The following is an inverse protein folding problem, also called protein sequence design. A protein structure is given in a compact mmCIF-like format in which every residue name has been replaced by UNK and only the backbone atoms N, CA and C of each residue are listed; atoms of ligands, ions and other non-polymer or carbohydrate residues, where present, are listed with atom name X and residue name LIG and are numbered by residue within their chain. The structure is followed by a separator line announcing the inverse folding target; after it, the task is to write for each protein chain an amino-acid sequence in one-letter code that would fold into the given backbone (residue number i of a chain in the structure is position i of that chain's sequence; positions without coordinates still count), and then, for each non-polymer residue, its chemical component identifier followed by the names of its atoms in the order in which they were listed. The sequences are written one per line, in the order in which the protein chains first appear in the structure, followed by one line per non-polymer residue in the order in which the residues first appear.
data_IF_264359032106
#
_entry.id   IF_264359032106
#
_cell.length_a   1.000
_cell.length_b   1.000
_cell.length_c   1.000
_cell.angle_alpha   90.00
_cell.angle_beta   90.00
_cell.angle_gamma   90.00
#
_symmetry.space_group_name_H-M   'P 1'
#
loop_
_entity.id
_entity.type
_entity.pdbx_description
1 polymer ?
#
# COMPACT_ATOMS: atom_id res chain seq x y z
N UNK A 1 19.42 101.37 -10.01
CA UNK A 1 19.52 100.61 -9.10
C UNK A 1 18.48 99.11 -9.98
N UNK A 2 19.85 98.08 -9.91
CA UNK A 2 19.80 96.38 -10.14
C UNK A 2 17.96 95.99 -9.73
N UNK A 3 17.11 95.05 -10.20
CA UNK A 3 16.80 93.64 -9.47
C UNK A 3 17.35 92.84 -10.64
N UNK A 4 18.04 91.72 -9.82
CA UNK A 4 17.43 89.82 -9.99
C UNK A 4 16.24 89.66 -10.64
N UNK A 5 16.52 88.24 -11.98
CA UNK A 5 15.65 87.75 -11.75
C UNK A 5 15.47 86.55 -12.95
N UNK A 6 15.99 85.39 -12.18
CA UNK A 6 16.26 83.61 -13.20
C UNK A 6 16.11 83.76 -13.94
N UNK A 7 16.42 82.76 -15.36
CA UNK A 7 15.79 81.54 -16.42
C UNK A 7 15.86 80.67 -15.51
N UNK A 8 14.78 79.40 -16.18
CA UNK A 8 14.65 78.11 -15.72
C UNK A 8 15.84 77.56 -16.93
N UNK A 9 16.84 76.55 -16.50
CA UNK A 9 17.07 75.84 -17.53
C UNK A 9 16.46 74.66 -17.86
N UNK A 10 17.08 73.59 -18.85
CA UNK A 10 16.62 72.68 -19.45
C UNK A 10 15.71 71.48 -18.44
N UNK A 11 14.60 70.87 -19.24
CA UNK A 11 14.17 70.06 -18.65
C UNK A 11 14.03 68.66 -19.79
N UNK A 12 15.36 67.71 -20.00
CA UNK A 12 15.91 66.71 -20.60
C UNK A 12 16.52 65.39 -20.01
N UNK A 13 16.43 65.95 -18.70
CA UNK A 13 16.87 64.43 -17.76
C UNK A 13 16.52 63.26 -17.26
N UNK A 14 14.70 63.87 -16.68
CA UNK A 14 13.98 63.28 -16.63
C UNK A 14 13.58 62.07 -16.70
N UNK A 15 13.23 62.35 -18.56
CA UNK A 15 12.49 61.00 -19.64
C UNK A 15 13.62 59.84 -19.60
N UNK A 16 15.00 59.61 -19.41
CA UNK A 16 15.95 58.66 -19.64
C UNK A 16 16.03 58.04 -18.72
N UNK A 17 16.04 58.52 -17.31
CA UNK A 17 15.89 57.11 -16.16
C UNK A 17 14.54 56.59 -15.73
N UNK A 18 13.66 56.42 -16.18
CA UNK A 18 12.28 56.13 -15.94
C UNK A 18 12.32 55.05 -17.12
N UNK A 19 13.22 55.01 -17.91
CA UNK A 19 12.83 54.15 -19.22
C UNK A 19 13.90 52.50 -18.90
N UNK A 20 14.94 53.18 -18.44
CA UNK A 20 15.47 51.75 -17.83
C UNK A 20 15.45 51.24 -16.66
N UNK A 21 14.70 51.75 -15.83
CA UNK A 21 13.95 51.00 -14.50
C UNK A 21 13.04 50.24 -15.09
N UNK A 22 11.93 51.12 -15.54
CA UNK A 22 11.09 50.04 -16.53
C UNK A 22 11.77 48.99 -17.29
N UNK A 23 12.44 49.11 -17.95
CA UNK A 23 13.42 47.55 -19.24
C UNK A 23 14.03 46.86 -17.93
N UNK A 24 14.08 47.11 -16.90
CA UNK A 24 14.90 46.18 -15.73
C UNK A 24 13.66 45.45 -15.38
N UNK A 25 12.64 45.98 -14.81
CA UNK A 25 11.77 45.14 -14.20
C UNK A 25 10.73 44.67 -15.23
N UNK A 26 10.87 45.46 -16.21
CA UNK A 26 10.40 44.16 -17.77
C UNK A 26 11.12 42.77 -17.90
N UNK A 27 12.48 43.42 -17.92
CA UNK A 27 13.39 41.53 -17.68
C UNK A 27 13.27 40.87 -16.44
N UNK A 28 13.29 41.43 -15.28
CA UNK A 28 12.84 40.65 -14.38
C UNK A 28 11.75 39.88 -14.42
N UNK A 29 10.36 40.48 -14.84
CA UNK A 29 9.11 39.99 -14.86
C UNK A 29 9.41 38.61 -16.06
N UNK A 30 10.01 39.18 -17.38
CA UNK A 30 10.61 38.11 -18.42
C UNK A 30 11.44 37.23 -17.73
N UNK A 31 12.10 37.44 -16.67
CA UNK A 31 13.15 36.44 -15.96
C UNK A 31 12.21 35.39 -15.15
N UNK A 32 11.26 36.23 -14.43
CA UNK A 32 10.35 35.19 -13.74
C UNK A 32 9.58 34.35 -14.45
N UNK A 33 9.01 34.95 -15.61
CA UNK A 33 7.90 34.20 -16.16
C UNK A 33 8.49 32.96 -16.80
N UNK A 34 9.79 33.08 -17.03
CA UNK A 34 10.91 32.27 -17.78
C UNK A 34 10.89 30.65 -16.93
N UNK A 35 11.35 31.19 -15.47
CA UNK A 35 11.24 30.66 -14.54
C UNK A 35 9.89 29.84 -14.08
N UNK A 36 8.92 30.40 -14.18
CA UNK A 36 7.85 30.01 -14.22
C UNK A 36 7.25 29.20 -14.81
N UNK A 37 7.76 28.87 -16.72
CA UNK A 37 7.45 28.19 -17.45
C UNK A 37 8.27 26.99 -16.92
N UNK A 38 10.03 27.39 -16.91
CA UNK A 38 10.70 25.93 -16.67
C UNK A 38 10.54 24.83 -15.35
N UNK A 39 9.94 26.14 -14.20
CA UNK A 39 9.41 24.99 -13.50
C UNK A 39 8.09 24.10 -13.58
N UNK A 40 7.04 24.55 -14.70
CA UNK A 40 5.83 24.28 -15.01
C UNK A 40 6.56 22.81 -15.84
N UNK A 41 7.24 23.40 -16.51
CA UNK A 41 7.66 21.91 -17.81
C UNK A 41 8.43 20.74 -16.70
N UNK A 42 9.44 21.40 -16.08
CA UNK A 42 10.40 20.54 -15.00
C UNK A 42 8.74 19.69 -13.95
N UNK A 43 7.99 20.09 -13.64
CA UNK A 43 6.93 19.69 -12.93
C UNK A 43 5.55 18.46 -14.00
N UNK A 44 5.49 19.43 -15.32
CA UNK A 44 5.00 18.42 -16.31
C UNK A 44 5.85 17.12 -16.27
N UNK A 45 7.63 17.14 -16.41
CA UNK A 45 7.86 15.82 -16.81
C UNK A 45 8.19 14.87 -15.54
N UNK A 46 7.94 15.47 -14.65
CA UNK A 46 7.61 14.48 -13.10
C UNK A 46 5.84 13.91 -13.10
N UNK A 47 5.33 14.67 -14.25
CA UNK A 47 4.05 14.01 -13.82
C UNK A 47 2.46 15.01 -13.31
N UNK A 48 3.25 16.04 -12.40
CA UNK A 48 2.87 16.86 -11.85
C UNK A 48 1.92 18.28 -12.52
N UNK A 49 0.84 18.14 -13.01
CA UNK A 49 0.00 19.38 -13.48
C UNK A 49 0.13 20.85 -13.31
N UNK A 50 0.62 21.82 -13.16
CA UNK A 50 0.42 23.21 -12.58
C UNK A 50 -1.11 23.43 -12.28
N UNK A 51 -1.92 23.55 -13.12
CA UNK A 51 -3.49 23.50 -13.20
C UNK A 51 -4.08 22.56 -12.34
N UNK A 52 -3.36 21.27 -11.81
CA UNK A 52 -3.65 20.49 -10.48
C UNK A 52 -3.45 21.40 -9.10
N UNK A 53 -2.87 22.34 -8.78
CA UNK A 53 -3.15 22.97 -7.61
C UNK A 53 -3.97 23.49 -7.66
N UNK A 54 -5.38 23.79 -8.20
CA UNK A 54 -6.94 23.83 -7.86
C UNK A 54 -7.40 22.51 -7.51
N UNK A 55 -7.78 22.75 -6.33
CA UNK A 55 -8.40 21.82 -5.76
C UNK A 55 -8.63 20.18 -5.63
N UNK A 56 -7.73 19.23 -6.63
CA UNK A 56 -8.17 17.72 -6.13
C UNK A 56 -6.70 17.16 -5.62
N UNK A 57 -7.22 17.80 -3.69
CA UNK A 57 -6.26 17.75 -2.82
C UNK A 57 -6.65 15.89 -2.54
N UNK A 58 -6.30 15.02 -3.04
CA UNK A 58 -6.72 13.84 -3.34
C UNK A 58 -5.34 13.15 -2.62
N UNK A 59 -5.55 12.49 -1.41
CA UNK A 59 -4.31 12.21 -0.81
C UNK A 59 -3.61 11.29 -0.92
N UNK A 60 -4.12 10.29 -1.80
CA UNK A 60 -3.56 9.22 -2.73
C UNK A 60 -4.18 9.27 -4.15
N UNK A 61 -3.68 10.18 -5.43
CA UNK A 61 -3.82 9.94 -6.09
C UNK A 61 -4.69 8.73 -7.05
N UNK A 62 -6.10 8.00 -7.53
CA UNK A 62 -6.20 7.11 -8.16
C UNK A 62 -5.63 7.00 -9.01
N UNK A 63 -5.62 7.71 -10.09
CA UNK A 63 -5.12 8.14 -11.59
C UNK A 63 -3.28 7.76 -11.28
N UNK A 64 -2.64 8.06 -10.90
CA UNK A 64 -1.33 7.65 -10.58
C UNK A 64 -1.08 6.58 -10.43
N UNK A 65 -1.39 6.19 -9.25
CA UNK A 65 -1.40 4.27 -8.92
C UNK A 65 -2.03 3.50 -9.91
N UNK A 66 -2.78 4.00 -10.68
CA UNK A 66 -3.45 3.07 -11.62
C UNK A 66 -2.43 3.00 -12.96
N UNK A 67 -2.27 4.11 -13.31
CA UNK A 67 -1.42 4.32 -14.71
C UNK A 67 -0.05 3.36 -14.39
N UNK A 68 0.67 3.80 -13.13
CA UNK A 68 1.79 3.62 -12.99
C UNK A 68 1.89 2.32 -12.55
N UNK A 69 0.91 1.21 -12.02
CA UNK A 69 0.38 -0.16 -12.01
C UNK A 69 0.49 -0.82 -13.85
N UNK A 70 -0.73 -0.07 -14.60
CA UNK A 70 -0.74 -0.29 -16.06
C UNK A 70 0.89 -0.82 -16.78
N UNK A 71 1.69 0.54 -16.59
CA UNK A 71 2.94 1.11 -17.14
C UNK A 71 4.09 -0.46 -16.88
N UNK A 72 3.76 -1.06 -15.55
CA UNK A 72 4.68 -2.18 -15.02
C UNK A 72 4.23 -3.42 -15.78
N UNK A 73 2.76 -3.58 -15.17
CA UNK A 73 1.82 -4.61 -16.38
C UNK A 73 2.27 -4.91 -17.51
N UNK A 74 2.25 -3.73 -18.39
CA UNK A 74 2.43 -3.55 -19.64
C UNK A 74 3.77 -4.01 -19.73
N UNK A 75 5.11 -3.64 -19.38
CA UNK A 75 6.12 -3.99 -19.51
C UNK A 75 6.58 -5.06 -19.44
N UNK A 76 5.81 -6.22 -18.03
CA UNK A 76 6.21 -7.55 -18.05
C UNK A 76 4.90 -8.41 -18.87
N UNK A 77 4.29 -8.01 -19.89
CA UNK A 77 3.33 -8.32 -20.61
C UNK A 77 1.94 -8.62 -19.64
N UNK A 78 1.06 -8.40 -20.70
CA UNK A 78 -0.24 -8.93 -20.52
C UNK A 78 -1.00 -9.88 -21.72
N UNK A 79 -0.80 -10.80 -21.38
CA UNK A 79 -1.74 -11.29 -22.88
C UNK A 79 -3.78 -11.26 -22.76
N UNK A 80 -4.25 -11.35 -23.94
CA UNK A 80 -5.82 -11.15 -24.00
C UNK A 80 -6.45 -12.74 -23.62
N UNK A 81 -7.54 -12.19 -22.53
CA UNK A 81 -8.26 -13.50 -22.55
C UNK A 81 -8.87 -14.69 -23.74
N UNK A 82 -8.34 -15.72 -24.15
CA UNK A 82 -9.03 -16.54 -24.94
C UNK A 82 -9.87 -17.22 -24.49
N UNK A 83 -11.16 -18.08 -24.90
CA UNK A 83 -12.50 -18.15 -24.82
C UNK A 83 -11.40 -19.95 -24.25
N UNK A 84 -10.59 -20.41 -24.45
CA UNK A 84 -9.88 -21.36 -23.74
C UNK A 84 -9.40 -21.31 -22.43
N UNK A 85 -9.29 -20.22 -22.29
CA UNK A 85 -8.48 -19.66 -21.04
C UNK A 85 -10.21 -19.47 -19.90
N UNK A 86 -10.83 -18.97 -20.31
CA UNK A 86 -12.20 -19.06 -19.63
C UNK A 86 -12.79 -20.42 -19.25
N UNK A 87 -13.13 -21.23 -20.55
CA UNK A 87 -13.49 -22.42 -20.39
C UNK A 87 -12.83 -23.32 -18.95
N UNK A 88 -11.34 -23.63 -19.43
CA UNK A 88 -10.46 -24.44 -18.40
C UNK A 88 -10.40 -23.73 -16.98
N UNK A 89 -10.57 -22.48 -16.70
CA UNK A 89 -10.51 -21.69 -15.17
C UNK A 89 -12.22 -22.13 -14.88
N UNK A 90 -13.24 -22.32 -15.46
CA UNK A 90 -14.23 -22.29 -15.09
C UNK A 90 -14.42 -23.86 -14.80
N UNK A 91 -14.35 -24.53 -15.54
CA UNK A 91 -14.03 -25.87 -15.41
C UNK A 91 -13.55 -26.36 -14.13
N UNK A 92 -12.12 -25.48 -13.68
CA UNK A 92 -11.19 -25.78 -12.27
C UNK A 92 -11.90 -25.10 -11.13
N UNK A 93 -12.55 -24.11 -11.45
CA UNK A 93 -13.74 -23.58 -10.42
C UNK A 93 -14.81 -24.30 -10.06
N UNK A 94 -15.66 -24.88 -10.84
CA UNK A 94 -16.55 -25.38 -10.96
C UNK A 94 -16.23 -27.22 -9.78
N UNK A 95 -15.19 -27.75 -9.97
CA UNK A 95 -14.63 -28.90 -10.07
C UNK A 95 -14.30 -28.26 -7.93
N UNK A 96 -13.44 -27.10 -7.79
CA UNK A 96 -13.29 -26.54 -6.61
C UNK A 96 -14.30 -26.44 -5.78
N UNK A 97 -15.69 -25.68 -6.20
CA UNK A 97 -16.54 -25.28 -5.47
C UNK A 97 -17.37 -26.80 -5.21
N UNK A 98 -17.41 -27.52 -5.96
CA UNK A 98 -17.90 -28.92 -5.34
C UNK A 98 -17.11 -29.35 -4.34
N UNK A 99 -15.70 -29.18 -4.37
CA UNK A 99 -14.75 -29.98 -3.51
C UNK A 99 -14.85 -29.30 -2.47
N UNK A 100 -15.13 -27.56 -2.36
CA UNK A 100 -14.71 -26.59 -0.89
C UNK A 100 -16.46 -27.82 0.16
N UNK A 101 -17.21 -28.05 -0.65
CA UNK A 101 -18.44 -27.95 0.43
C UNK A 101 -18.06 -28.87 1.32
N UNK A 102 -17.18 -29.92 1.60
CA UNK A 102 -17.06 -31.23 2.17
C UNK A 102 -15.60 -30.34 2.98
N UNK A 103 -15.43 -29.67 2.87
CA UNK A 103 -13.98 -28.72 3.46
C UNK A 103 -14.17 -27.96 4.54
N UNK A 104 -15.06 -26.98 4.33
CA UNK A 104 -15.52 -25.37 5.07
C UNK A 104 -17.17 -25.75 4.92
N UNK A 105 -17.50 -25.29 6.33
CA UNK A 105 -19.24 -24.44 6.54
C UNK A 105 -19.64 -23.42 5.58
N UNK A 106 -18.89 -22.83 4.93
CA UNK A 106 -18.70 -21.24 4.44
C UNK A 106 -19.68 -21.75 2.94
N UNK A 107 -20.62 -21.68 2.79
CA UNK A 107 -21.22 -22.02 1.37
C UNK A 107 -20.43 -20.96 0.76
N UNK A 108 -21.01 -21.66 -1.06
CA UNK A 108 -20.21 -20.64 -2.18
C UNK A 108 -21.09 -19.53 -2.20
N UNK A 109 -19.91 -18.16 -2.61
CA UNK A 109 -20.58 -17.00 -3.01
C UNK A 109 -21.19 -16.93 -4.01
N UNK A 110 -22.46 -16.25 -3.26
CA UNK A 110 -23.41 -15.73 -4.46
C UNK A 110 -22.86 -14.15 -5.37
N UNK A 111 -21.74 -13.35 -4.89
CA UNK A 111 -21.17 -12.55 -6.01
C UNK A 111 -20.95 -12.91 -7.33
N UNK A 112 -21.32 -12.64 -8.91
CA UNK A 112 -21.21 -12.95 -10.02
C UNK A 112 -19.80 -11.96 -10.21
N UNK A 113 -18.75 -12.54 -11.01
CA UNK A 113 -17.91 -11.44 -11.24
C UNK A 113 -16.93 -12.33 -12.35
N UNK A 114 -15.94 -11.60 -13.54
CA UNK A 114 -15.42 -12.44 -14.26
C UNK A 114 -14.20 -13.16 -13.57
N UNK A 115 -14.58 -14.51 -13.45
CA UNK A 115 -13.35 -15.73 -13.12
C UNK A 115 -12.08 -15.71 -13.74
N UNK A 116 -12.31 -15.28 -14.87
CA UNK A 116 -10.95 -15.39 -15.93
C UNK A 116 -10.20 -13.98 -16.19
N UNK A 117 -9.20 -13.58 -15.36
CA UNK A 117 -8.30 -12.00 -15.29
C UNK A 117 -7.36 -12.00 -16.46
N UNK A 118 -7.07 -10.99 -17.37
CA UNK A 118 -5.61 -10.50 -17.75
C UNK A 118 -4.66 -9.76 -16.58
N UNK A 119 -3.78 -10.06 -16.48
CA UNK A 119 -3.10 -9.06 -15.75
C UNK A 119 -3.36 -7.49 -15.28
N UNK A 120 -3.69 -7.12 -16.80
CA UNK A 120 -4.44 -6.28 -16.55
C UNK A 120 -6.18 -5.51 -15.47
N UNK A 121 -6.35 -6.86 -15.96
CA UNK A 121 -7.94 -6.78 -15.21
C UNK A 121 -7.57 -7.04 -13.95
N UNK A 122 -6.70 -7.47 -13.54
CA UNK A 122 -6.79 -7.56 -12.31
C UNK A 122 -5.96 -6.45 -11.44
N UNK A 123 -5.33 -5.68 -12.27
CA UNK A 123 -5.09 -4.32 -11.31
C UNK A 123 -6.48 -3.39 -11.34
N UNK A 124 -7.21 -3.46 -12.52
CA UNK A 124 -8.94 -2.58 -12.44
C UNK A 124 -9.29 -2.95 -10.98
N UNK A 125 -9.73 -4.78 -11.48
CA UNK A 125 -10.40 -5.27 -10.25
C UNK A 125 -9.77 -4.92 -8.78
N UNK A 126 -8.73 -5.08 -8.82
CA UNK A 126 -7.97 -4.55 -7.08
C UNK A 126 -7.54 -3.28 -6.58
N UNK A 127 -7.91 -2.41 -7.55
CA UNK A 127 -7.05 -0.65 -7.53
C UNK A 127 -8.05 -0.31 -6.90
N UNK A 128 -9.98 -0.49 -6.46
CA UNK A 128 -10.37 0.06 -5.39
C UNK A 128 -10.04 -0.02 -3.82
N UNK A 129 -10.18 -1.43 -3.73
CA UNK A 129 -9.70 -1.73 -2.44
C UNK A 129 -8.02 -2.00 -2.02
N UNK A 130 -7.27 -1.50 -3.09
CA UNK A 130 -5.43 -0.79 -2.62
C UNK A 130 -5.69 0.72 -2.11
N UNK A 131 -6.24 0.89 -2.22
CA UNK A 131 -6.42 2.47 -2.36
C UNK A 131 -7.40 2.68 -0.91
N UNK A 132 -8.33 2.18 -0.83
CA UNK A 132 -9.08 1.95 0.61
C UNK A 132 -8.40 1.22 2.03
N UNK A 133 -7.25 0.30 1.57
CA UNK A 133 -6.40 -0.16 2.55
C UNK A 133 -5.60 0.97 2.90
N UNK A 134 -4.78 1.71 2.18
CA UNK A 134 -3.55 2.65 1.90
C UNK A 134 -3.75 3.93 2.31
N UNK A 135 -5.18 4.36 2.25
CA UNK A 135 -5.46 5.64 2.18
C UNK A 135 -5.56 6.27 3.69
N UNK A 136 -5.64 5.56 4.85
CA UNK A 136 -5.37 5.71 5.95
C UNK A 136 -3.76 6.14 6.53
N UNK A 137 -3.24 5.06 5.96
CA UNK A 137 -1.47 5.70 6.19
C UNK A 137 -1.37 7.17 5.85
N UNK A 138 -1.58 7.11 4.32
CA UNK A 138 -1.21 8.39 4.07
C UNK A 138 -1.96 9.68 4.58
N UNK A 139 -3.02 9.51 4.66
CA UNK A 139 -3.77 10.04 5.74
C UNK A 139 -2.54 10.77 7.42
N UNK A 140 -2.16 9.35 7.96
CA UNK A 140 -1.75 9.66 8.61
C UNK A 140 -0.25 10.43 8.69
N UNK A 141 0.48 9.67 7.98
CA UNK A 141 1.54 10.56 7.48
C UNK A 141 1.52 12.23 6.79
N UNK A 142 0.63 12.09 6.16
CA UNK A 142 0.27 13.67 6.00
C UNK A 142 -0.27 14.81 7.18
N UNK A 143 -0.47 13.96 7.95
CA UNK A 143 -0.93 14.88 8.85
C UNK A 143 0.72 14.71 9.93
N UNK A 144 0.97 13.81 10.68
CA UNK A 144 2.59 14.01 11.15
C UNK A 144 3.43 15.09 10.65
N UNK A 145 3.32 15.19 9.42
CA UNK A 145 4.32 16.31 8.65
C UNK A 145 3.52 17.70 9.15
N UNK A 146 2.11 17.85 8.83
CA UNK A 146 1.12 19.03 8.90
C UNK A 146 1.91 19.65 10.24
N UNK A 147 1.51 18.33 11.80
CA UNK A 147 1.94 18.76 12.76
C UNK A 147 3.07 19.17 12.93
N UNK A 148 4.46 18.55 12.31
CA UNK A 148 5.86 19.15 12.50
C UNK A 148 5.67 20.53 11.74
N UNK A 149 5.44 20.55 10.69
CA UNK A 149 5.33 21.83 10.17
C UNK A 149 5.22 23.33 10.88
N UNK A 150 3.95 23.05 11.29
CA UNK A 150 3.16 23.56 12.22
C UNK A 150 3.81 24.05 13.28
N UNK A 151 4.60 23.10 14.73
CA UNK A 151 5.42 23.53 15.30
C UNK A 151 6.94 23.71 15.14
N UNK A 152 7.18 23.50 13.91
CA UNK A 152 8.74 24.50 13.39
C UNK A 152 8.43 25.75 13.40
N UNK A 153 7.36 26.29 13.23
CA UNK A 153 6.98 27.71 12.75
C UNK A 153 6.27 28.49 14.27
N UNK A 154 6.17 27.32 15.42
CA UNK A 154 5.76 28.39 16.47
C UNK A 154 7.45 29.45 16.88
N UNK A 155 7.25 30.67 16.87
CA UNK A 155 8.18 31.44 17.20
C UNK A 155 9.11 31.20 18.20
N UNK A 156 9.94 30.87 18.61
CA UNK A 156 11.31 30.81 19.17
C UNK A 156 11.48 32.61 19.51
N UNK A 157 10.90 33.12 20.73
CA UNK A 157 10.87 34.60 21.06
C UNK A 157 12.20 35.38 20.87
N UNK A 158 13.12 34.77 20.47
CA UNK A 158 14.82 34.63 20.36
C UNK A 158 15.24 34.69 19.15
N UNK A 159 14.52 33.83 18.16
CA UNK A 159 14.71 33.86 16.53
C UNK A 159 13.90 34.22 15.43
N UNK A 160 13.71 35.49 14.84
CA UNK A 160 13.24 35.98 13.81
C UNK A 160 13.08 34.80 12.57
N UNK A 161 11.95 34.09 12.17
CA UNK A 161 11.92 33.47 11.27
C UNK A 161 12.24 33.62 10.12
N UNK A 162 13.47 32.97 9.09
CA UNK A 162 13.96 33.23 8.06
C UNK A 162 12.42 33.95 6.90
N UNK A 163 12.68 34.97 6.09
CA UNK A 163 11.50 35.28 5.04
C UNK A 163 11.47 34.52 3.93
N UNK A 164 10.51 33.45 4.48
CA UNK A 164 10.26 32.78 3.07
C UNK A 164 10.03 32.90 1.97
N UNK A 165 10.24 32.83 1.14
CA UNK A 165 9.63 33.54 -0.05
C UNK A 165 8.27 33.31 -0.67
N UNK A 166 7.98 32.17 -0.22
CA UNK A 166 6.59 31.80 -0.35
C UNK A 166 5.41 31.83 1.32
N UNK A 167 4.40 31.24 1.24
CA UNK A 167 3.69 31.45 2.15
C UNK A 167 3.64 30.14 2.58
N UNK A 168 3.53 30.16 4.08
CA UNK A 168 4.02 28.11 4.64
C UNK A 168 2.64 27.80 4.37
N UNK A 169 1.56 28.17 4.26
CA UNK A 169 0.48 27.14 3.56
C UNK A 169 0.52 26.38 2.09
N UNK A 170 1.18 27.30 1.25
CA UNK A 170 1.34 26.84 0.15
C UNK A 170 2.27 25.62 -0.32
N UNK A 171 3.48 25.68 0.98
CA UNK A 171 4.57 25.07 0.82
C UNK A 171 4.19 23.56 1.49
N UNK A 172 3.15 23.80 2.74
CA UNK A 172 2.37 22.41 2.90
C UNK A 172 1.60 22.08 2.18
N UNK A 173 1.23 22.49 1.14
CA UNK A 173 -0.23 21.81 0.42
C UNK A 173 0.86 21.27 -0.80
N UNK A 174 1.95 21.79 -1.23
CA UNK A 174 3.05 21.38 -2.18
C UNK A 174 3.84 19.95 -1.53
N UNK A 175 4.20 20.53 -0.22
CA UNK A 175 4.81 19.26 -0.02
C UNK A 175 3.84 17.85 0.05
N UNK A 176 2.34 17.92 0.66
CA UNK A 176 1.41 17.29 0.59
C UNK A 176 1.35 16.55 -0.98
N UNK A 177 1.07 17.45 -1.44
CA UNK A 177 1.05 16.83 -2.54
C UNK A 177 1.88 15.89 -3.22
N UNK A 178 3.34 16.54 -3.08
CA UNK A 178 4.50 15.41 -3.38
C UNK A 178 4.49 14.29 -2.64
N UNK A 179 4.23 13.87 -1.78
CA UNK A 179 4.14 12.74 -0.75
C UNK A 179 3.20 12.17 -1.42
N UNK A 180 2.00 12.91 -1.20
CA UNK A 180 0.62 11.81 -2.05
C UNK A 180 1.12 10.82 -3.49
N UNK A 181 1.56 12.00 -4.20
CA UNK A 181 1.98 11.58 -5.80
C UNK A 181 2.91 10.51 -5.34
N UNK A 182 4.18 10.63 -4.62
CA UNK A 182 5.55 9.34 -4.47
C UNK A 182 4.51 8.27 -3.62
N UNK A 183 3.82 8.44 -2.91
CA UNK A 183 3.21 7.28 -2.27
C UNK A 183 2.35 6.61 -3.20
N UNK A 184 1.23 7.45 -4.40
CA UNK A 184 0.75 6.82 -5.16
C UNK A 184 1.47 6.05 -5.95
N UNK A 185 2.69 6.64 -6.56
CA UNK A 185 3.44 5.89 -7.70
C UNK A 185 4.32 4.38 -6.97
N UNK A 186 4.76 4.25 -5.81
CA UNK A 186 5.42 3.27 -5.28
C UNK A 186 4.08 2.26 -4.88
N UNK A 187 3.01 2.48 -4.46
CA UNK A 187 2.26 1.75 -4.41
C UNK A 187 1.79 1.03 -5.41
N UNK A 188 1.70 2.52 -6.64
CA UNK A 188 1.18 1.85 -8.03
C UNK A 188 2.17 0.74 -8.48
N UNK A 189 3.35 1.00 -8.62
CA UNK A 189 4.41 0.00 -8.68
C UNK A 189 4.40 -1.19 -8.03
N UNK A 190 3.78 -1.23 -6.78
CA UNK A 190 3.99 -2.48 -6.30
C UNK A 190 2.91 -3.40 -6.76
N UNK A 191 1.67 -2.78 -6.61
CA UNK A 191 0.28 -3.45 -7.54
C UNK A 191 0.78 -3.89 -9.08
N UNK A 192 1.68 -3.34 -9.78
CA UNK A 192 1.75 -3.76 -11.26
C UNK A 192 2.73 -4.79 -10.86
N UNK A 193 3.75 -4.89 -10.31
CA UNK A 193 4.72 -6.22 -9.98
C UNK A 193 3.87 -7.50 -9.21
N UNK A 194 2.95 -7.43 -8.52
CA UNK A 194 1.70 -8.28 -7.70
C UNK A 194 0.99 -8.87 -8.99
N UNK A 195 0.51 -7.70 -9.89
CA UNK A 195 -0.32 -8.07 -10.86
C UNK A 195 0.46 -9.20 -12.08
N UNK A 196 1.80 -8.95 -12.43
CA UNK A 196 2.67 -10.20 -12.93
C UNK A 196 3.05 -11.24 -12.17
N UNK A 197 2.75 -11.73 -10.94
CA UNK A 197 3.09 -12.98 -10.22
C UNK A 197 1.28 -13.39 -9.37
N UNK A 198 0.24 -12.96 -9.18
CA UNK A 198 -0.93 -13.08 -8.74
C UNK A 198 -1.22 -14.28 -9.38
N UNK A 199 -1.63 -15.28 -8.92
CA UNK A 199 -2.67 -16.41 -9.23
C UNK A 199 -4.17 -16.14 -9.39
N UNK A 200 -4.51 -15.54 -8.42
CA UNK A 200 -5.75 -14.77 -7.73
C UNK A 200 -5.84 -14.13 -7.13
N UNK A 201 -7.08 -13.35 -6.91
CA UNK A 201 -7.17 -11.93 -6.47
C UNK A 201 -6.69 -11.99 -4.61
N UNK A 202 -7.04 -13.55 -4.03
CA UNK A 202 -7.22 -13.51 -2.82
C UNK A 202 -5.76 -13.93 -2.34
N UNK A 203 -5.04 -14.06 -3.30
CA UNK A 203 -3.47 -14.34 -2.97
C UNK A 203 -2.94 -13.81 -2.13
N UNK A 204 -3.09 -12.58 -2.04
CA UNK A 204 -2.25 -11.63 -0.70
C UNK A 204 -2.93 -11.77 0.60
N UNK A 205 -4.08 -12.10 0.47
CA UNK A 205 -4.65 -12.84 1.83
C UNK A 205 -5.36 -11.07 2.41
N UNK A 206 -5.40 -10.09 1.46
CA UNK A 206 -6.18 -8.95 1.65
C UNK A 206 -7.48 -9.13 1.34
N UNK A 207 -8.30 -8.09 1.75
CA UNK A 207 -9.46 -8.13 1.34
C UNK A 207 -9.76 -6.67 0.13
N UNK A 208 -9.38 -7.52 -0.51
CA UNK A 208 -9.30 -6.23 -1.86
C UNK A 208 -10.61 -6.09 -2.61
N UNK A 209 -11.52 -6.46 -2.42
CA UNK A 209 -13.35 -7.01 -3.08
C UNK A 209 -14.42 -5.89 -2.11
N UNK A 210 -15.06 -5.14 -2.42
CA UNK A 210 -16.29 -4.53 -1.55
C UNK A 210 -16.87 -6.20 -1.53
N UNK A 211 -17.20 -6.40 -2.58
CA UNK A 211 -17.73 -8.22 -2.92
C UNK A 211 -17.16 -9.13 -2.73
N UNK A 212 -16.77 -10.40 -2.45
CA UNK A 212 -15.66 -10.99 -2.68
C UNK A 212 -16.32 -12.34 -4.11
N UNK A 213 -15.63 -12.39 -4.76
CA UNK A 213 -15.99 -13.43 -6.27
C UNK A 213 -14.30 -14.14 -6.25
N UNK A 214 -14.31 -15.20 -6.58
CA UNK A 214 -13.04 -15.95 -6.88
C UNK A 214 -12.75 -15.53 -8.57
N UNK A 215 -11.83 -15.34 -8.86
CA UNK A 215 -10.97 -15.20 -10.16
C UNK A 215 -9.37 -15.20 -9.86
N UNK A 216 -9.33 -16.00 -10.98
CA UNK A 216 -7.90 -16.83 -11.65
C UNK A 216 -7.34 -15.85 -12.51
N UNK A 217 -6.01 -15.03 -12.71
CA UNK A 217 -5.02 -14.69 -13.70
C UNK A 217 -4.41 -15.73 -14.72
N UNK A 218 -5.26 -16.27 -15.86
CA UNK A 218 -4.38 -17.33 -16.21
C UNK A 218 -3.11 -17.96 -16.90
N UNK A 219 -2.76 -16.43 -17.27
CA UNK A 219 -1.48 -16.17 -17.67
C UNK A 219 -0.54 -16.88 -16.49
N UNK A 220 -0.61 -16.04 -15.57
CA UNK A 220 0.39 -16.39 -14.26
C UNK A 220 0.10 -17.68 -13.60
N UNK A 221 -0.98 -18.28 -13.64
CA UNK A 221 -1.20 -20.06 -13.18
C UNK A 221 -0.13 -20.43 -14.30
N UNK A 222 -0.57 -20.59 -15.99
CA UNK A 222 0.33 -20.90 -17.22
C UNK A 222 2.34 -20.75 -16.38
N UNK A 223 2.63 -19.46 -16.00
CA UNK A 223 3.86 -19.18 -15.85
C UNK A 223 4.59 -20.16 -14.40
N UNK A 224 3.35 -19.87 -13.52
CA UNK A 224 2.99 -20.64 -12.12
C UNK A 224 4.01 -22.27 -12.50
N UNK A 225 2.88 -22.59 -13.02
CA UNK A 225 3.39 -24.12 -13.70
C UNK A 225 4.61 -24.07 -14.41
N UNK A 226 4.55 -23.82 -14.99
CA UNK A 226 6.35 -23.86 -15.85
C UNK A 226 7.52 -24.48 -14.86
N UNK A 227 8.06 -25.29 -15.37
CA UNK A 227 8.80 -26.22 -14.45
C UNK A 227 8.69 -27.08 -13.44
N UNK A 228 7.05 -27.56 -13.22
CA UNK A 228 6.85 -28.02 -12.61
C UNK A 228 6.08 -29.20 -13.04
N UNK A 229 6.74 -31.23 -12.57
CA UNK A 229 6.05 -32.03 -13.72
C UNK A 229 4.65 -32.31 -12.85
N UNK A 230 4.17 -31.33 -13.11
CA UNK A 230 2.75 -32.04 -12.85
C UNK A 230 1.82 -31.25 -13.41
N UNK A 231 0.59 -31.62 -13.85
CA UNK A 231 -0.46 -31.49 -14.79
C UNK A 231 -0.85 -30.02 -14.36
N UNK A 232 -1.19 -29.80 -15.72
CA UNK A 232 -1.90 -28.33 -15.70
C UNK A 232 -2.97 -28.27 -15.22
N UNK A 233 -4.18 -28.65 -15.05
CA UNK A 233 -4.96 -29.15 -14.90
C UNK A 233 -4.91 -29.30 -12.89
N UNK A 234 -4.34 -30.50 -12.66
CA UNK A 234 -4.24 -30.30 -11.23
C UNK A 234 -3.71 -28.71 -10.25
N UNK A 235 -3.01 -27.95 -11.43
CA UNK A 235 -1.89 -27.08 -11.20
C UNK A 235 -3.35 -25.76 -11.05
N UNK A 236 -4.11 -25.70 -11.51
CA UNK A 236 -5.59 -24.83 -11.52
C UNK A 236 -6.41 -25.05 -11.23
N UNK A 237 -6.60 -26.41 -10.46
CA UNK A 237 -7.75 -26.65 -9.71
C UNK A 237 -7.27 -26.42 -8.32
N UNK A 238 -5.93 -26.49 -7.79
CA UNK A 238 -5.79 -25.98 -6.91
C UNK A 238 -5.42 -24.56 -6.33
N UNK A 239 -5.39 -23.38 -7.31
CA UNK A 239 -5.09 -22.17 -7.55
C UNK A 239 -6.78 -21.87 -7.58
N UNK A 240 -7.86 -22.64 -8.52
CA UNK A 240 -9.24 -22.45 -8.13
C UNK A 240 -9.45 -22.60 -6.71
N UNK A 241 -9.21 -23.84 -5.64
CA UNK A 241 -9.55 -24.19 -4.24
C UNK A 241 -9.52 -23.11 -3.22
N UNK A 242 -7.96 -22.31 -3.54
CA UNK A 242 -7.29 -21.43 -2.96
C UNK A 242 -8.21 -19.94 -3.12
N UNK A 243 -8.28 -19.80 -4.64
CA UNK A 243 -9.16 -18.81 -4.67
C UNK A 243 -10.82 -18.52 -4.36
N UNK A 244 -11.40 -19.88 -4.37
CA UNK A 244 -12.63 -20.00 -3.61
C UNK A 244 -12.68 -19.97 -2.50
N UNK A 245 -11.87 -20.80 -1.49
CA UNK A 245 -11.55 -20.42 -0.20
C UNK A 245 -11.44 -18.90 0.29
N UNK A 246 -10.81 -18.45 -0.35
CA UNK A 246 -10.50 -16.88 0.09
C UNK A 246 -11.76 -16.20 -0.54
N UNK A 247 -12.60 -16.33 -1.27
CA UNK A 247 -13.76 -15.69 -1.44
C UNK A 247 -14.56 -16.09 -0.56
N UNK A 248 -14.85 -17.47 -0.19
CA UNK A 248 -16.04 -17.56 0.95
C UNK A 248 -15.31 -17.19 2.01
N UNK A 249 -14.52 -16.83 2.46
CA UNK A 249 -14.12 -16.63 3.39
C UNK A 249 -14.58 -15.17 4.10
N UNK A 250 -14.26 -14.38 3.29
CA UNK A 250 -14.06 -12.62 3.19
C UNK A 250 -16.08 -12.92 2.88
N UNK A 251 -16.60 -13.52 2.07
CA UNK A 251 -17.96 -13.20 1.67
C UNK A 251 -18.49 -13.44 3.43
N UNK A 252 -18.26 -14.72 3.84
CA UNK A 252 -19.17 -14.82 5.22
C UNK A 252 -18.68 -14.29 6.56
N UNK A 253 -17.86 -13.20 6.53
CA UNK A 253 -16.80 -12.77 7.30
C UNK A 253 -16.49 -11.20 7.42
N UNK A 254 -18.06 -10.42 6.72
CA UNK A 254 -17.83 -9.02 7.00
C UNK A 254 -17.23 -8.12 7.73
N UNK A 255 -17.03 -8.38 9.38
CA UNK A 255 -16.64 -8.05 10.13
C UNK A 255 -14.62 -8.41 9.72
N UNK A 256 -14.18 -9.65 9.39
CA UNK A 256 -12.80 -9.46 9.09
C UNK A 256 -12.70 -8.48 8.50
N UNK A 257 -13.14 -8.12 7.46
CA UNK A 257 -12.55 -6.88 6.15
C UNK A 257 -12.60 -5.59 7.63
N UNK A 258 -13.25 -5.57 8.13
CA UNK A 258 -13.66 -4.07 8.90
C UNK A 258 -12.00 -4.23 10.09
N UNK A 259 -11.78 -5.12 10.64
CA UNK A 259 -11.21 -5.68 11.54
C UNK A 259 -9.62 -5.45 10.99
N UNK A 260 -9.58 -5.89 9.70
CA UNK A 260 -7.89 -5.79 8.94
C UNK A 260 -7.62 -4.26 8.93
N UNK A 261 -8.88 -3.73 8.04
CA UNK A 261 -8.84 -2.16 7.70
C UNK A 261 -8.49 -1.01 8.69
N UNK A 262 -8.95 -1.99 10.24
CA UNK A 262 -8.81 -1.24 11.52
C UNK A 262 -7.54 -1.35 12.20
N UNK A 263 -6.96 -2.68 11.71
CA UNK A 263 -5.59 -2.77 12.52
C UNK A 263 -4.34 -2.20 11.20
N UNK A 264 -4.81 -1.92 10.15
CA UNK A 264 -4.24 -0.71 9.04
C UNK A 264 -4.51 0.82 9.59
N UNK A 265 -5.67 1.16 9.97
CA UNK A 265 -6.08 2.71 10.10
C UNK A 265 -5.07 2.93 11.18
N UNK A 266 -4.98 2.06 12.78
CA UNK A 266 -4.89 2.27 13.79
C UNK A 266 -2.99 2.40 14.11
N UNK A 267 -2.08 1.68 12.98
CA UNK A 267 -1.02 1.83 12.58
C UNK A 267 -0.84 2.79 11.91
N UNK A 268 -1.62 3.53 10.94
CA UNK A 268 -1.28 4.99 10.23
C UNK A 268 -1.32 5.79 11.29
N UNK A 269 -2.37 6.08 12.29
CA UNK A 269 -2.76 6.93 13.24
C UNK A 269 -1.51 6.85 14.15
N UNK A 270 -0.93 5.94 14.51
CA UNK A 270 0.15 5.78 15.02
C UNK A 270 1.10 6.26 14.77
N UNK A 271 1.44 6.94 13.36
CA UNK A 271 2.63 7.66 12.71
C UNK A 271 3.22 9.01 13.13
N UNK A 272 3.99 9.07 13.88
CA UNK A 272 4.70 9.91 14.58
C UNK A 272 5.73 10.23 14.05
N UNK A 273 6.43 11.28 13.32
CA UNK A 273 7.85 11.93 13.05
C UNK A 273 8.43 12.28 14.35
N UNK A 274 9.76 11.26 14.80
CA UNK A 274 10.69 12.13 15.83
C UNK A 274 11.29 13.29 15.27
N UNK A 275 11.05 13.99 15.82
CA UNK A 275 11.84 15.73 15.38
C UNK A 275 13.15 15.42 16.06
N UNK A 276 13.56 15.27 17.33
CA UNK A 276 14.56 14.85 17.79
C UNK A 276 15.71 14.17 17.07
N UNK A 277 15.20 12.78 16.23
CA UNK A 277 15.75 11.99 15.61
C UNK A 277 15.92 12.68 14.62
N UNK A 278 15.08 13.35 13.90
CA UNK A 278 15.21 14.26 12.62
C UNK A 278 16.71 14.80 12.48
N UNK A 279 16.68 15.95 14.12
CA UNK A 279 17.44 16.76 14.12
C UNK A 279 18.92 15.96 14.53
N UNK A 280 19.11 15.06 15.51
CA UNK A 280 20.21 14.00 15.54
C UNK A 280 20.70 13.56 14.11
N UNK A 281 20.38 12.72 13.13
CA UNK A 281 20.37 12.57 12.00
C UNK A 281 20.96 13.61 10.66
N UNK A 282 19.93 14.63 10.76
CA UNK A 282 20.45 15.94 10.10
C UNK A 282 21.84 16.38 10.73
N UNK A 283 21.86 16.70 11.80
CA UNK A 283 23.53 16.61 12.45
C UNK A 283 24.46 15.70 11.86
N UNK A 284 24.29 14.70 12.14
CA UNK A 284 25.01 13.17 11.70
C UNK A 284 25.50 13.07 10.07
N UNK A 285 23.96 13.69 9.47
CA UNK A 285 24.82 13.71 8.23
C UNK A 285 25.37 14.86 7.65
N UNK A 286 25.25 16.09 8.24
CA UNK A 286 25.73 17.28 8.36
C UNK A 286 27.29 16.89 8.73
N UNK A 287 27.31 16.44 9.84
CA UNK A 287 28.76 16.20 10.08
C UNK A 287 29.53 15.19 9.44
N UNK A 288 28.83 13.90 8.66
CA UNK A 288 29.28 13.42 7.74
C UNK A 288 29.58 14.08 6.07
N UNK A 289 28.69 15.05 5.63
CA UNK A 289 28.77 15.20 4.31
C UNK A 289 29.92 16.90 4.36
N UNK A 290 30.70 16.92 5.87
CA UNK A 290 30.74 18.29 6.00
C UNK A 290 32.27 18.59 4.98
N UNK A 291 32.44 17.51 4.06
CA UNK A 291 33.10 17.89 3.31
C UNK A 291 32.55 17.96 1.52
N UNK A 292 31.30 18.28 1.43
CA UNK A 292 30.44 17.88 0.53
C UNK A 292 29.66 19.34 0.53
N UNK A 293 28.98 19.97 -1.02
CA UNK A 293 28.09 21.57 -0.57
C UNK A 293 27.12 20.62 -0.80
N UNK A 294 26.48 20.10 -0.35
CA UNK A 294 25.07 19.69 -0.33
C UNK A 294 23.69 20.30 0.36
N UNK A 295 23.70 21.51 0.04
CA UNK A 295 22.96 22.21 0.98
C UNK A 295 21.30 22.11 0.75
N UNK A 296 20.82 21.44 2.14
CA UNK A 296 19.06 21.09 1.50
C UNK A 296 18.41 22.77 1.24
N UNK A 297 17.66 22.19 -0.24
CA UNK A 297 17.37 23.37 -0.33
C UNK A 297 15.85 23.08 -0.19
N UNK A 298 14.90 24.09 0.55
CA UNK A 298 13.52 23.62 0.65
C UNK A 298 12.32 23.85 -0.22
N UNK A 299 12.66 24.56 -1.70
CA UNK A 299 12.35 24.91 -2.65
C UNK A 299 12.79 23.87 -3.87
N UNK A 300 13.30 23.04 -3.54
CA UNK A 300 13.98 22.14 -4.79
C UNK A 300 13.23 21.18 -4.22
N UNK A 301 12.30 19.92 -5.33
CA UNK A 301 11.61 18.96 -5.29
C UNK A 301 12.59 17.40 -4.66
N UNK A 302 14.16 17.66 -5.24
CA UNK A 302 14.61 16.43 -5.56
C UNK A 302 15.96 16.61 -4.23
N UNK A 303 15.75 17.49 -3.56
CA UNK A 303 16.16 17.73 -2.60
C UNK A 303 15.60 16.79 -1.19
N UNK A 304 14.10 16.59 -1.25
CA UNK A 304 13.17 16.03 -0.29
C UNK A 304 13.51 14.86 -1.00
N UNK A 305 13.77 14.31 -2.16
CA UNK A 305 13.68 13.23 -2.29
C UNK A 305 15.31 12.26 -1.93
N UNK A 306 16.26 12.94 -2.20
CA UNK A 306 17.22 12.63 -1.16
C UNK A 306 17.27 12.53 0.29
N UNK A 307 16.36 13.68 1.04
CA UNK A 307 16.53 13.55 2.17
C UNK A 307 16.01 12.13 2.89
N UNK A 308 14.68 12.47 2.31
CA UNK A 308 13.73 10.30 2.35
C UNK A 308 14.66 9.59 2.22
N UNK A 309 15.15 9.52 0.75
CA UNK A 309 16.33 8.13 1.08
C UNK A 309 17.19 8.27 1.98
N UNK A 310 17.59 9.07 2.29
CA UNK A 310 19.03 9.25 3.57
C UNK A 310 18.45 8.44 4.83
N UNK A 311 16.96 8.39 5.02
CA UNK A 311 16.17 7.75 6.37
C UNK A 311 15.94 9.06 7.03
N UNK A 312 16.48 10.40 6.80
CA UNK A 312 16.39 10.92 8.13
C UNK A 312 14.67 11.34 8.47
N UNK A 313 14.39 10.77 7.61
CA UNK A 313 12.31 10.80 7.87
C UNK A 313 11.92 9.39 8.85
N UNK A 314 12.38 8.82 9.03
CA UNK A 314 11.90 7.21 9.36
C UNK A 314 11.00 7.43 11.01
N UNK A 315 9.92 7.12 10.37
CA UNK A 315 8.84 6.99 12.18
C UNK A 315 9.34 5.77 12.87
N UNK A 316 9.96 6.76 14.14
CA UNK A 316 9.62 5.40 15.56
C UNK A 316 8.71 4.79 15.51
N UNK A 317 9.17 3.39 15.59
CA UNK A 317 8.14 2.32 16.19
C UNK A 317 7.55 2.06 17.17
N UNK A 318 6.77 3.20 17.73
CA UNK A 318 5.69 3.15 19.14
C UNK A 318 5.01 1.62 19.73
N UNK A 319 5.02 1.94 20.98
CA UNK A 319 4.17 0.53 21.09
C UNK A 319 2.84 0.07 20.90
N UNK A 320 2.22 0.88 20.07
CA UNK A 320 1.07 0.96 19.83
C UNK A 320 1.06 0.91 18.22
N UNK A 321 1.90 1.27 17.48
CA UNK A 321 1.79 1.10 15.94
C UNK A 321 2.38 -0.71 15.62
N UNK A 322 3.12 -1.05 17.10
CA UNK A 322 4.03 -2.79 16.92
C UNK A 322 2.77 -3.32 17.53
N UNK A 323 1.86 -2.94 18.59
CA UNK A 323 0.76 -3.71 18.49
C UNK A 323 -0.04 -4.21 17.28
N UNK A 324 -0.63 -2.67 16.76
CA UNK A 324 -1.42 -2.81 15.18
C UNK A 324 -1.15 -3.71 14.18
N UNK A 325 0.65 -3.90 14.14
CA UNK A 325 1.82 -4.50 13.80
C UNK A 325 1.16 -6.46 13.45
N UNK A 326 1.53 -6.51 15.18
CA UNK A 326 1.10 -8.06 15.37
C UNK A 326 -0.25 -8.12 15.47
N UNK A 327 -1.09 -7.74 15.44
CA UNK A 327 -2.65 -7.94 15.04
C UNK A 327 -3.09 -8.25 13.19
N UNK A 328 -2.34 -7.05 12.38
CA UNK A 328 -2.01 -7.65 11.21
C UNK A 328 -1.63 -8.55 10.93
N UNK A 329 -0.50 -8.73 11.32
CA UNK A 329 0.54 -9.99 11.01
C UNK A 329 -0.59 -12.05 10.89
N UNK A 330 -0.93 -11.19 12.28
CA UNK A 330 -1.35 -12.87 12.90
C UNK A 330 -2.62 -13.17 12.39
N UNK A 331 -3.73 -12.08 12.06
CA UNK A 331 -4.90 -11.97 11.22
C UNK A 331 -4.50 -12.63 9.61
N UNK A 332 -3.12 -11.48 9.58
CA UNK A 332 -2.66 -12.39 7.63
C UNK A 332 -2.44 -14.02 7.88
N UNK A 333 -1.68 -14.42 9.10
CA UNK A 333 -1.28 -16.17 9.13
C UNK A 333 -2.27 -16.43 9.60
N UNK A 334 -3.22 -15.87 9.89
CA UNK A 334 -4.36 -16.89 10.26
C UNK A 334 -5.71 -17.08 8.88
N UNK A 335 -5.50 -16.07 8.29
CA UNK A 335 -6.04 -16.50 6.51
C UNK A 335 -5.68 -17.16 6.22
N UNK A 336 -4.04 -16.70 5.66
CA UNK A 336 -3.36 -17.81 4.73
C UNK A 336 -3.40 -19.15 5.13
N UNK A 337 -3.25 -19.41 6.48
CA UNK A 337 -3.08 -20.80 7.42
C UNK A 337 -4.38 -21.98 7.02
N UNK A 338 -5.35 -20.74 7.41
CA UNK A 338 -7.09 -21.65 7.40
C UNK A 338 -6.55 -22.25 5.48
N UNK A 339 -6.58 -21.21 4.96
CA UNK A 339 -7.19 -21.46 3.19
C UNK A 339 -6.25 -22.64 3.05
N UNK A 340 -4.94 -22.78 3.64
CA UNK A 340 -3.64 -23.62 3.35
C UNK A 340 -3.96 -25.51 4.01
N UNK A 341 -5.35 -25.44 4.98
CA UNK A 341 -5.69 -26.55 5.84
C UNK A 341 -6.73 -26.61 5.04
N UNK A 342 -7.79 -25.58 4.42
CA UNK A 342 -9.13 -26.10 3.73
C UNK A 342 -8.87 -27.05 2.01
N UNK A 343 -7.73 -26.21 1.51
CA UNK A 343 -7.28 -26.65 0.38
C UNK A 343 -6.68 -28.08 0.55
N UNK A 344 -5.80 -28.65 1.38
CA UNK A 344 -5.18 -29.75 1.07
C UNK A 344 -6.28 -30.88 2.34
N UNK A 345 -7.30 -30.21 2.40
CA UNK A 345 -8.61 -31.21 2.56
C UNK A 345 -9.54 -31.25 1.56
N UNK A 346 -10.08 -30.03 0.90
CA UNK A 346 -10.65 -30.27 -0.27
C UNK A 346 -10.11 -31.21 -1.32
N UNK A 347 -9.18 -30.98 -1.55
CA UNK A 347 -8.49 -31.36 -2.47
C UNK A 347 -8.62 -33.16 -1.88
N UNK A 348 -7.79 -33.56 -0.64
CA UNK A 348 -7.65 -34.87 -0.29
C UNK A 348 -6.69 -35.54 -1.43
N UNK A 349 -7.33 -36.95 -1.49
CA UNK A 349 -6.18 -37.62 -2.72
C UNK A 349 -6.85 -37.34 -4.11
N UNK A 350 -7.92 -36.99 -4.11
CA UNK A 350 -8.12 -36.61 -5.60
C UNK A 350 -7.27 -35.40 -6.44
N UNK A 351 -6.25 -34.79 -5.76
CA UNK A 351 -5.16 -34.08 -5.96
C UNK A 351 -3.31 -34.74 -5.43
N UNK A 352 -3.41 -36.01 -6.11
CA UNK A 352 -1.76 -36.18 -5.49
C UNK A 352 -0.65 -35.37 -5.46
N UNK A 353 -0.83 -34.63 -6.71
CA UNK A 353 0.84 -33.58 -6.26
C UNK A 353 0.20 -31.99 -5.27
N UNK A 354 -0.85 -32.46 -4.58
CA UNK A 354 -1.50 -31.02 -3.90
C UNK A 354 -0.10 -30.71 -2.14
N UNK A 355 0.53 -31.49 -2.25
CA UNK A 355 1.26 -31.54 -0.49
C UNK A 355 2.82 -31.02 -1.77
N UNK A 356 3.02 -30.81 -2.95
CA UNK A 356 3.93 -30.58 -3.86
C UNK A 356 3.80 -28.79 -3.79
N UNK A 357 2.62 -29.13 -4.83
CA UNK A 357 1.84 -27.78 -4.60
C UNK A 357 1.72 -26.45 -3.60
N UNK A 358 1.26 -26.72 -2.40
CA UNK A 358 1.57 -26.12 -1.73
C UNK A 358 3.14 -26.03 -0.68
N UNK A 359 4.06 -26.79 -1.06
CA UNK A 359 5.35 -26.63 -1.27
C UNK A 359 6.24 -25.50 -1.69
N UNK A 360 5.61 -26.01 -3.44
CA UNK A 360 5.82 -24.73 -4.16
C UNK A 360 5.28 -23.33 -3.98
N UNK A 361 3.97 -23.58 -3.76
CA UNK A 361 3.57 -22.11 -2.67
C UNK A 361 4.67 -21.50 -1.86
N UNK A 362 4.55 -22.14 -0.82
CA UNK A 362 5.55 -21.81 0.28
C UNK A 362 7.06 -21.34 -0.15
N UNK A 363 7.36 -21.82 -1.20
CA UNK A 363 8.78 -21.49 -1.16
C UNK A 363 8.77 -20.29 -2.08
N UNK A 364 7.79 -19.96 -2.86
CA UNK A 364 7.91 -19.08 -4.11
C UNK A 364 7.61 -17.65 -2.65
N UNK A 365 6.89 -17.94 -1.65
CA UNK A 365 6.22 -16.82 -0.96
C UNK A 365 7.48 -16.24 -0.09
N UNK A 366 8.33 -17.43 0.46
CA UNK A 366 10.14 -17.22 1.10
C UNK A 366 10.93 -16.62 0.31
N UNK A 367 10.85 -16.90 -1.25
CA UNK A 367 11.93 -16.42 -1.83
C UNK A 367 11.15 -15.45 -3.16
N UNK A 368 10.41 -15.22 -3.09
CA UNK A 368 9.68 -14.51 -4.42
C UNK A 368 8.32 -13.69 -3.85
N UNK A 369 8.19 -12.63 -2.78
CA UNK A 369 7.76 -11.85 -2.37
C UNK A 369 7.37 -10.66 -2.73
N UNK A 370 6.95 -9.99 -3.58
CA UNK A 370 6.44 -8.61 -4.22
C UNK A 370 5.48 -8.26 -3.15
N UNK A 371 4.87 -9.17 -2.54
CA UNK A 371 3.90 -9.13 -1.35
C UNK A 371 4.46 -8.92 -0.39
N UNK A 372 5.47 -9.58 0.17
CA UNK A 372 6.22 -9.14 1.43
C UNK A 372 6.94 -7.38 1.23
N UNK A 373 7.17 -7.52 -0.24
CA UNK A 373 8.16 -6.32 -0.52
C UNK A 373 6.77 -4.88 -0.23
N UNK A 374 5.87 -5.49 -0.96
CA UNK A 374 4.61 -4.28 -0.57
C UNK A 374 4.01 -3.84 0.93
N UNK A 375 4.26 -5.11 1.35
CA UNK A 375 4.55 -5.33 3.33
C UNK A 375 4.92 -4.08 3.49
N UNK A 376 6.32 -4.73 3.48
CA UNK A 376 7.45 -3.80 4.11
C UNK A 376 7.52 -2.36 3.66
N UNK A 377 7.59 -2.55 2.46
CA UNK A 377 6.90 -0.56 1.62
C UNK A 377 5.92 -0.05 2.68
N UNK A 378 4.97 -0.47 2.45
CA UNK A 378 3.34 0.16 2.88
C UNK A 378 3.57 0.35 4.29
N UNK A 379 3.69 -0.82 4.83
CA UNK A 379 3.54 -0.80 6.47
C UNK A 379 4.51 -1.30 7.49
N UNK A 380 5.53 -1.24 6.79
CA UNK A 380 6.70 -1.65 7.61
C UNK A 380 6.89 -3.46 8.02
N UNK A 381 6.20 -4.10 7.72
CA UNK A 381 5.26 -4.72 7.91
C UNK A 381 6.38 -6.64 7.23
N UNK A 382 7.30 -6.72 8.42
CA UNK A 382 7.37 -8.32 8.08
C UNK A 382 6.69 -9.68 8.09
N UNK A 383 6.25 -9.87 6.72
CA UNK A 383 5.18 -11.18 7.09
C UNK A 383 5.91 -11.64 7.70
N UNK A 384 6.54 -12.99 8.73
CA UNK A 384 6.78 -13.91 9.12
C UNK A 384 6.51 -15.15 8.64
N UNK A 385 7.11 -15.84 7.89
CA UNK A 385 6.98 -17.55 7.09
C UNK A 385 6.70 -18.77 8.24
N UNK A 386 7.57 -17.96 9.22
CA UNK A 386 7.32 -19.00 10.51
C UNK A 386 5.68 -18.90 11.12
N UNK A 387 4.89 -17.82 11.12
CA UNK A 387 3.91 -17.39 11.62
C UNK A 387 2.74 -18.19 10.80
N UNK A 388 3.14 -18.33 9.20
CA UNK A 388 1.84 -18.74 8.37
C UNK A 388 1.93 -20.25 8.66
N UNK A 389 2.98 -20.68 9.06
CA UNK A 389 3.43 -22.14 9.18
C UNK A 389 2.49 -22.75 10.57
N UNK A 390 2.11 -22.17 11.72
CA UNK A 390 2.21 -22.00 13.02
C UNK A 390 0.37 -22.18 12.50
N UNK A 391 0.20 -20.75 12.35
CA UNK A 391 -1.34 -20.95 11.57
C UNK A 391 -2.17 -22.43 11.48
N UNK A 392 -1.75 -22.84 10.22
CA UNK A 392 -1.76 -23.99 9.16
C UNK A 392 -1.81 -24.84 10.54
N UNK A 393 -0.70 -24.97 11.16
CA UNK A 393 -0.67 -26.15 12.17
C UNK A 393 -2.22 -26.26 13.11
N UNK A 394 -1.83 -24.72 13.90
CA UNK A 394 -3.20 -24.64 14.11
C UNK A 394 -4.73 -25.21 14.03
N UNK A 395 -5.34 -24.61 12.52
CA UNK A 395 -6.05 -25.30 12.13
C UNK A 395 -6.22 -26.48 11.71
N UNK A 396 -4.74 -27.02 11.45
CA UNK A 396 -5.46 -28.38 11.06
C UNK A 396 -5.73 -29.52 12.82
N UNK A 397 -5.08 -29.00 13.70
CA UNK A 397 -4.95 -28.61 14.97
C UNK A 397 -6.73 -28.91 16.00
N UNK A 398 -7.16 -27.97 15.57
CA UNK A 398 -8.51 -27.30 15.97
C UNK A 398 -9.91 -28.71 15.28
N UNK A 399 -9.07 -28.84 14.11
CA UNK A 399 -10.09 -29.55 13.08
C UNK A 399 -9.88 -31.20 13.62
N UNK A 400 -8.76 -31.43 14.07
CA UNK A 400 -8.45 -32.65 14.76
C UNK A 400 -9.43 -32.70 16.07
N UNK A 401 -8.96 -31.76 17.24
CA UNK A 401 -9.46 -31.94 18.76
C UNK A 401 -11.15 -31.46 18.60
N UNK A 402 -11.85 -31.10 17.76
CA UNK A 402 -13.30 -31.06 17.48
C UNK A 402 -13.76 -31.12 15.78
N UNK A 403 -14.23 -30.20 15.14
CA UNK A 403 -14.51 -30.78 13.65
C UNK A 403 -14.40 -29.21 13.00
N UNK A 404 -14.65 -29.38 11.48
CA UNK A 404 -15.22 -28.69 10.34
C UNK A 404 -15.89 -27.36 10.93
N UNK A 405 -16.92 -27.79 12.07
CA UNK A 405 -17.96 -26.68 11.74
C UNK A 405 -17.25 -25.85 13.05
N UNK A 406 -16.42 -26.28 14.29
CA UNK A 406 -15.99 -25.53 15.20
C UNK A 406 -14.47 -24.68 14.89
N UNK A 407 -13.97 -25.24 13.78
CA UNK A 407 -12.43 -24.48 13.11
C UNK A 407 -13.23 -23.37 12.20
N UNK A 408 -14.06 -23.47 11.71
CA UNK A 408 -14.96 -22.42 10.85
C UNK A 408 -15.45 -21.37 11.49
N UNK A 409 -16.47 -22.01 12.88
CA UNK A 409 -17.23 -20.73 13.82
C UNK A 409 -15.62 -19.49 14.48
N UNK A 410 -15.04 -20.24 14.76
CA UNK A 410 -13.42 -19.48 14.92
C UNK A 410 -13.16 -18.15 14.61
N UNK A 411 -13.99 -18.04 13.02
CA UNK A 411 -14.10 -16.78 12.37
C UNK A 411 -15.41 -15.82 12.41
N UNK A 412 -15.95 -16.04 13.59
CA UNK A 412 -17.25 -15.39 14.09
C UNK A 412 -16.73 -15.15 15.55
N UNK A 413 -15.69 -15.37 16.36
CA UNK A 413 -15.30 -14.58 17.48
C UNK A 413 -14.29 -14.40 17.50
N UNK A 414 -13.38 -14.09 19.21
CA UNK A 414 -12.50 -13.54 19.25
C UNK A 414 -11.34 -14.22 18.61
N UNK A 415 -10.61 -13.76 17.64
CA UNK A 415 -9.28 -14.56 16.93
C UNK A 415 -8.37 -15.17 17.59
N UNK A 416 -7.53 -15.69 17.94
CA UNK A 416 -6.27 -16.47 18.29
C UNK A 416 -5.15 -15.38 18.02
N UNK A 417 -4.74 -15.02 19.02
CA UNK A 417 -3.32 -14.00 19.54
C UNK A 417 -2.35 -14.98 18.89
N UNK A 418 -1.07 -14.78 18.57
CA UNK A 418 0.22 -15.22 18.22
C UNK A 418 0.46 -16.58 18.95
N UNK A 419 0.57 -16.34 20.46
CA UNK A 419 0.40 -17.46 21.50
C UNK A 419 -0.32 -18.92 21.67
N UNK A 420 -1.78 -18.21 21.11
CA UNK A 420 -3.11 -19.34 20.98
C UNK A 420 -2.31 -19.86 19.92
N UNK A 421 -1.86 -19.80 18.41
CA UNK A 421 -1.49 -20.64 17.74
C UNK A 421 -0.54 -21.75 18.02
N UNK A 422 0.01 -21.50 18.81
CA UNK A 422 1.02 -22.77 19.75
C UNK A 422 0.16 -23.64 20.54
N UNK A 423 -0.83 -23.20 21.08
CA UNK A 423 -1.58 -23.78 22.63
C UNK A 423 -2.87 -23.86 21.75
N UNK A 424 -3.53 -25.07 20.69
CA UNK A 424 -4.77 -24.66 20.04
C UNK A 424 -5.93 -25.06 20.98
N UNK A 425 -5.78 -26.26 22.34
CA UNK A 425 -6.72 -26.64 23.39
C UNK A 425 -6.75 -25.24 24.59
N UNK A 426 -5.70 -24.84 24.45
CA UNK A 426 -5.68 -23.52 25.91
C UNK A 426 -7.13 -22.50 24.93
N UNK A 427 -6.32 -22.19 23.70
CA UNK A 427 -7.70 -21.76 23.27
C UNK A 427 -9.17 -21.72 22.95
N UNK A 428 -9.29 -23.07 22.63
CA UNK A 428 -10.44 -23.68 22.51
C UNK A 428 -10.97 -24.04 24.01
N UNK A 429 -10.65 -24.35 24.65
CA UNK A 429 -10.99 -23.69 26.25
C UNK A 429 -11.74 -22.18 26.84
N UNK A 430 -10.65 -21.58 26.08
CA UNK A 430 -11.10 -20.15 26.87
C UNK A 430 -11.98 -19.48 25.38
N UNK A 431 -12.66 -20.31 24.91
CA UNK A 431 -13.97 -19.64 23.83
C UNK A 431 -15.14 -20.60 24.18
N UNK A 432 -14.81 -21.65 24.66
CA UNK A 432 -16.00 -22.22 25.94
C UNK A 432 -16.92 -21.96 26.85
N UNK A 433 -18.06 -21.61 26.49
CA UNK A 433 -18.99 -21.35 27.21
C UNK A 433 -19.56 -22.51 28.63
N UNK A 434 -18.67 -22.67 29.54
CA UNK A 434 -18.60 -23.43 30.68
C UNK A 434 -20.29 -23.80 30.75
N UNK A 435 -20.54 -25.11 30.38
CA UNK A 435 -22.30 -25.94 30.46
C UNK A 435 -22.76 -25.87 31.81
N UNK A 436 -21.92 -25.32 32.83
CA UNK A 436 -22.66 -24.81 34.00
C UNK A 436 -21.98 -23.57 34.63
N UNK A 437 -22.86 -22.47 34.66
CA UNK A 437 -23.06 -21.28 35.26
C UNK A 437 -23.25 -21.19 37.07
N UNK A 438 -23.57 -22.65 37.57
CA UNK A 438 -23.51 -22.82 38.56
C UNK A 438 -22.55 -22.54 39.95
N UNK A 439 -21.23 -21.89 39.27
CA UNK A 439 -20.08 -21.82 40.23
C UNK A 439 -19.34 -20.81 39.79
N UNK A 440 -20.04 -19.77 38.73
CA UNK A 440 -20.07 -18.14 38.61
C UNK A 440 -20.98 -17.47 40.07
#
# INVERSE_FOLDING_TARGET
MTPFGFTPEDSDDAEKNNSEESAELKAMMAQMAAIQAQIQSQFASIGINPAGFAANTEVLPKNIVRDTSKKFVTAKGSAPIGANDVSRVEEASAIAELWLNEATYFPQTSTSGNRTLARTDWVDTTLSGWLSLVEPLALGLSTAISDLLNNATEPDSDNPAPELPMPIEMITAALGSFIGSLLATQLGQSIGMLAGSATGIHDVGLPLLDSAFPALVSQNIDEWGQDLDIPMDEIRIFHALRESAGARLFAHNPWLVAYIRTAVSDYGKGIHIDIDAIQRQAQDAFEASAGTDAEFDPTNPESFTVALSSGIFTPEETPAQRAALIKLETVLALVDGWNEAIVAQAAGDRLPNIAALQETLRRRRATSAPTQQLFANLFGLQVSPRRAREATTFWKSVTELRDIQMRDQIWSGILPSADDLLTPENYLGSIEIPDDLSSL
#
